data_IF_779695286172
#
_entry.id   IF_779695286172
#
_cell.length_a   1.000
_cell.length_b   1.000
_cell.length_c   1.000
_cell.angle_alpha   90.00
_cell.angle_beta   90.00
_cell.angle_gamma   90.00
#
_symmetry.space_group_name_H-M   'P 1'
#
loop_
_entity.id
_entity.type
_entity.pdbx_description
1 polymer ?
#
# COMPACT_ATOMS: atom_id res chain seq x y z
N UNK A 1 -5.61 9.80 18.25
CA UNK A 1 -5.62 9.64 17.23
C UNK A 1 -6.89 9.16 16.08
N UNK A 2 -6.91 9.94 15.19
CA UNK A 2 -8.13 9.54 14.55
C UNK A 2 -7.45 8.55 13.20
N UNK A 3 -7.73 7.51 13.13
CA UNK A 3 -7.52 6.03 12.08
C UNK A 3 -8.53 6.49 11.15
N UNK A 4 -8.27 6.25 10.12
CA UNK A 4 -8.63 5.63 8.90
C UNK A 4 -9.85 4.83 9.00
N UNK A 5 -11.37 4.97 8.69
CA UNK A 5 -12.25 4.07 8.92
C UNK A 5 -12.68 3.05 8.47
N UNK A 6 -12.80 1.55 9.01
CA UNK A 6 -12.91 0.13 8.69
C UNK A 6 -13.66 0.37 7.07
N UNK A 7 -14.16 1.31 6.85
CA UNK A 7 -15.10 1.14 5.85
C UNK A 7 -13.94 1.10 4.46
N UNK A 8 -13.12 2.20 4.64
CA UNK A 8 -12.60 2.38 3.27
C UNK A 8 -11.04 1.47 3.49
N UNK A 9 -10.37 1.01 4.72
CA UNK A 9 -9.38 -0.21 4.37
C UNK A 9 -10.33 -1.29 3.73
N UNK A 10 -11.37 -1.64 4.50
CA UNK A 10 -12.08 -3.05 3.72
C UNK A 10 -12.46 -3.07 2.06
N UNK A 11 -12.74 -1.89 1.61
CA UNK A 11 -12.48 -1.42 0.17
C UNK A 11 -11.56 -1.34 -0.44
N UNK A 12 -10.32 -1.34 0.26
CA UNK A 12 -8.99 -0.77 -0.34
C UNK A 12 -8.33 -2.78 -0.27
N UNK A 13 -8.69 -3.25 0.54
CA UNK A 13 -8.68 -4.76 0.84
C UNK A 13 -9.53 -5.99 -0.30
N UNK A 14 -10.64 -5.48 -0.46
CA UNK A 14 -11.61 -5.83 -1.37
C UNK A 14 -10.87 -5.81 -2.85
N UNK A 15 -10.38 -4.84 -3.31
CA UNK A 15 -10.14 -4.48 -4.35
C UNK A 15 -8.59 -5.02 -4.87
N UNK A 16 -7.85 -5.25 -3.57
CA UNK A 16 -6.23 -5.89 -3.91
C UNK A 16 -5.51 -4.70 -4.13
N UNK A 17 -5.78 -3.49 -3.51
CA UNK A 17 -5.14 -2.40 -3.63
C UNK A 17 -3.96 -2.29 -2.92
N UNK A 18 -2.80 -2.51 -3.05
CA UNK A 18 -1.51 -2.64 -1.95
C UNK A 18 -1.59 -0.63 -1.31
N UNK A 19 -1.84 -0.63 0.07
CA UNK A 19 -1.77 0.52 1.14
C UNK A 19 -0.99 0.03 2.30
N UNK A 20 -0.88 1.32 2.79
CA UNK A 20 -0.26 1.51 4.16
C UNK A 20 -1.13 2.82 5.01
N UNK A 21 -1.53 2.56 6.49
CA UNK A 21 -1.86 3.00 6.97
C UNK A 21 -1.00 3.50 8.16
N UNK A 22 0.42 4.50 8.58
CA UNK A 22 1.08 5.08 9.41
C UNK A 22 0.66 6.22 9.99
N UNK A 23 1.64 6.30 11.60
CA UNK A 23 1.70 7.94 12.34
C UNK A 23 3.20 7.96 12.21
N UNK A 24 3.56 9.12 12.00
CA UNK A 24 5.13 9.38 12.40
C UNK A 24 4.86 9.57 14.17
N UNK A 25 6.38 9.25 14.80
CA UNK A 25 6.11 9.90 16.59
C UNK A 25 5.77 11.42 16.38
N UNK A 26 5.07 11.33 17.62
CA UNK A 26 4.74 12.57 17.95
C UNK A 26 3.46 12.94 17.41
N UNK A 27 2.55 12.86 16.32
CA UNK A 27 1.59 13.38 15.35
C UNK A 27 0.88 12.63 15.56
N UNK A 28 -0.46 13.19 15.89
CA UNK A 28 -1.84 12.70 16.00
C UNK A 28 -2.40 12.12 14.78
N UNK A 29 -2.33 12.20 13.66
CA UNK A 29 -2.13 12.11 12.48
C UNK A 29 -1.87 11.51 11.67
N UNK A 30 -2.89 10.06 11.13
CA UNK A 30 -2.67 9.00 10.47
C UNK A 30 -2.14 9.61 9.22
N UNK A 31 -1.95 8.76 8.11
CA UNK A 31 -1.21 9.01 6.47
C UNK A 31 -1.79 7.91 6.19
N UNK A 32 -2.59 7.98 4.99
CA UNK A 32 -3.20 6.93 4.40
C UNK A 32 -2.10 6.85 2.93
N UNK A 33 -1.35 5.95 2.46
CA UNK A 33 -0.77 5.71 1.34
C UNK A 33 -1.80 4.50 0.08
N UNK A 34 -1.61 4.88 -0.79
CA UNK A 34 -2.78 4.22 -1.73
C UNK A 34 -1.84 3.72 -3.07
N UNK A 35 -1.74 2.80 -3.60
CA UNK A 35 -1.34 2.53 -4.95
C UNK A 35 -2.21 2.26 -6.01
N UNK A 36 -2.44 2.33 -6.77
CA UNK A 36 -2.88 1.77 -7.78
C UNK A 36 -3.30 0.55 -8.39
N UNK A 37 -1.64 0.51 -8.82
CA UNK A 37 -1.13 -0.73 -9.33
C UNK A 37 -1.35 -2.33 -7.71
N UNK A 38 -2.30 -2.70 -8.45
CA UNK A 38 -2.11 -4.79 -7.55
C UNK A 38 -0.92 -5.27 -7.20
N UNK A 39 0.15 -4.74 -7.63
CA UNK A 39 1.47 -5.30 -7.75
C UNK A 39 2.67 -4.41 -7.09
N UNK A 40 2.83 -4.86 -5.84
CA UNK A 40 3.89 -4.28 -5.11
C UNK A 40 5.15 -4.33 -5.89
N UNK A 41 5.63 -2.87 -6.29
CA UNK A 41 7.15 -2.66 -6.74
C UNK A 41 8.21 -3.59 -6.23
N UNK A 42 9.23 -4.21 -7.29
CA UNK A 42 10.71 -4.79 -6.65
C UNK A 42 11.30 -4.04 -6.80
N UNK A 43 12.75 -3.63 -6.12
CA UNK A 43 14.00 -3.02 -6.75
C UNK A 43 15.12 -3.25 -5.59
N UNK A 44 16.45 -3.12 -5.99
CA UNK A 44 17.44 -3.51 -4.94
C UNK A 44 17.46 -2.73 -3.99
N UNK A 45 18.27 -2.70 -3.14
CA UNK A 45 18.29 -1.34 -1.78
C UNK A 45 19.01 -0.77 -2.29
N UNK A 46 20.16 -0.60 -2.84
CA UNK A 46 21.30 -0.16 -3.29
C UNK A 46 20.69 1.08 -3.70
N UNK A 47 19.12 0.89 -4.33
CA UNK A 47 18.59 1.90 -5.51
C UNK A 47 16.85 2.78 -4.18
N UNK A 48 17.43 2.90 -2.90
CA UNK A 48 16.19 3.29 -2.27
C UNK A 48 16.14 5.04 -2.04
N UNK A 49 17.16 5.32 -2.54
CA UNK A 49 17.47 6.86 -1.92
C UNK A 49 16.60 7.66 -3.43
N UNK A 50 16.51 7.17 -4.44
CA UNK A 50 15.75 7.61 -5.32
C UNK A 50 14.34 6.95 -5.35
N UNK A 51 14.39 6.19 -4.82
CA UNK A 51 12.45 5.87 -4.45
C UNK A 51 11.69 6.92 -3.85
N UNK A 52 10.71 6.96 -4.03
CA UNK A 52 9.03 7.38 -3.54
C UNK A 52 8.31 6.90 -2.69
N UNK A 53 7.80 6.67 -1.95
CA UNK A 53 7.10 5.79 -1.24
C UNK A 53 7.18 4.95 0.64
N UNK A 54 6.78 3.69 0.38
CA UNK A 54 6.60 3.03 1.72
C UNK A 54 7.40 1.65 1.26
N UNK A 55 8.46 1.51 2.22
CA UNK A 55 9.60 0.44 1.75
C UNK A 55 9.17 -1.05 2.83
N UNK A 56 8.80 -1.92 2.21
CA UNK A 56 9.28 -3.28 2.85
C UNK A 56 10.14 -4.08 2.66
N UNK A 57 10.90 -4.38 3.45
CA UNK A 57 12.43 -4.79 3.52
C UNK A 57 11.89 -6.18 4.82
N UNK A 58 11.76 -7.08 4.21
CA UNK A 58 11.55 -8.08 4.45
C UNK A 58 13.44 -8.80 4.94
N UNK A 59 13.20 -9.86 6.01
CA UNK A 59 14.42 -10.33 6.31
C UNK A 59 15.69 -10.82 5.14
N UNK A 60 14.91 -11.76 4.53
CA UNK A 60 15.70 -11.99 3.21
C UNK A 60 16.22 -10.74 2.14
N UNK A 61 15.91 -9.88 2.39
CA UNK A 61 16.30 -8.45 1.61
C UNK A 61 17.65 -8.41 1.81
N UNK A 62 18.43 -8.92 2.81
CA UNK A 62 19.56 -8.40 3.74
C UNK A 62 20.45 -8.90 2.63
N UNK A 63 19.84 -11.07 2.17
CA UNK A 63 20.66 -11.65 1.70
C UNK A 63 20.57 -11.41 -0.27
N UNK A 64 18.88 -11.20 -0.58
CA UNK A 64 18.92 -11.42 -1.73
C UNK A 64 18.95 -9.82 -2.51
N UNK A 65 19.40 -8.44 -1.26
CA UNK A 65 19.28 -6.89 -2.22
C UNK A 65 18.25 -6.75 -2.45
N UNK A 66 17.41 -7.42 -2.35
CA UNK A 66 15.84 -7.26 -3.05
C UNK A 66 14.82 -6.75 -1.78
N UNK A 67 14.25 -5.36 -2.17
CA UNK A 67 13.19 -5.35 -1.08
C UNK A 67 11.78 -4.80 -2.01
N UNK A 68 10.61 -4.37 -1.42
CA UNK A 68 9.45 -4.05 -2.19
C UNK A 68 9.23 -2.75 -1.45
N UNK A 69 8.46 -2.31 -2.37
CA UNK A 69 7.92 -1.56 -2.40
C UNK A 69 6.40 -0.62 -2.63
N UNK A 70 5.94 0.23 -1.74
CA UNK A 70 4.55 0.87 -2.08
C UNK A 70 4.93 2.14 -3.01
N UNK A 71 4.68 2.38 -4.34
CA UNK A 71 4.64 4.12 -4.76
C UNK A 71 3.27 3.87 -5.04
N UNK A 72 2.82 5.17 -3.78
CA UNK A 72 1.86 5.75 -3.94
C UNK A 72 1.50 6.72 -4.72
N UNK A 73 0.07 6.39 -5.83
CA UNK A 73 -0.52 7.38 -6.27
C UNK A 73 -1.50 8.40 -5.74
N UNK A 74 -1.58 8.18 -4.25
CA UNK A 74 -2.85 8.71 -3.31
C UNK A 74 -1.75 8.53 -2.46
N UNK A 75 -2.25 9.93 -1.49
CA UNK A 75 -1.63 10.54 -0.30
C UNK A 75 -2.24 11.04 0.38
N UNK A 76 -3.21 10.12 1.65
CA UNK A 76 -3.91 11.41 2.38
C UNK A 76 -3.55 11.42 4.18
N UNK A 77 -3.56 12.94 4.61
CA UNK A 77 -3.67 12.99 5.86
C UNK A 77 -4.82 13.19 6.75
N UNK A 78 -6.08 13.14 6.18
CA UNK A 78 -7.76 12.85 6.58
C UNK A 78 -8.32 12.01 5.71
N UNK A 79 -9.40 11.70 6.54
CA UNK A 79 -10.41 10.81 5.81
C UNK A 79 -11.43 12.22 4.83
N UNK A 80 -11.19 13.36 5.20
CA UNK A 80 -12.60 14.17 4.73
C UNK A 80 -11.82 14.44 3.42
N UNK A 81 -10.79 14.01 2.68
CA UNK A 81 -10.40 14.63 1.10
C UNK A 81 -10.42 12.90 0.74
N UNK A 82 -11.08 11.81 1.11
CA UNK A 82 -11.39 10.30 0.23
C UNK A 82 -11.82 10.69 -1.27
N UNK A 83 -12.30 11.79 -2.12
CA UNK A 83 -13.39 11.92 -2.97
C UNK A 83 -12.80 11.20 -3.85
N UNK A 84 -11.91 11.64 -4.67
CA UNK A 84 -10.60 10.87 -5.66
C UNK A 84 -10.34 9.62 -5.82
N UNK A 85 -10.07 8.92 -4.42
CA UNK A 85 -9.50 7.30 -4.26
C UNK A 85 -11.15 6.89 -4.47
N UNK A 86 -12.38 7.72 -3.52
CA UNK A 86 -13.58 6.89 -3.93
C UNK A 86 -14.48 6.69 -5.31
N UNK A 87 -13.94 7.79 -5.86
CA UNK A 87 -14.42 7.64 -7.51
C UNK A 87 -13.30 6.64 -8.20
N UNK A 88 -12.13 6.37 -8.19
CA UNK A 88 -11.36 5.63 -8.63
C UNK A 88 -11.79 4.39 -8.24
N UNK A 89 -11.87 4.05 -7.11
CA UNK A 89 -12.43 2.62 -6.29
C UNK A 89 -13.69 2.22 -6.81
N UNK A 90 -14.45 2.97 -7.01
CA UNK A 90 -16.00 2.64 -8.11
C UNK A 90 -15.39 2.35 -9.62
N UNK A 91 -15.05 2.86 -9.99
CA UNK A 91 -14.21 2.60 -11.54
C UNK A 91 -13.30 1.31 -11.69
N UNK A 92 -12.85 1.06 -10.78
CA UNK A 92 -12.08 -0.05 -10.59
C UNK A 92 -12.92 -1.23 -10.49
N UNK A 93 -13.28 -2.26 -11.55
CA UNK A 93 -14.15 -3.64 -11.80
C UNK A 93 -12.98 -4.83 -10.81
N UNK A 94 -13.92 -5.60 -9.72
CA UNK A 94 -12.80 -6.65 -8.67
C UNK A 94 -11.83 -6.98 -9.95
N UNK A 95 -10.69 -6.82 -8.87
CA UNK A 95 -9.45 -7.79 -9.67
C UNK A 95 -9.69 -8.94 -8.95
N UNK A 96 -9.92 -10.02 -9.77
CA UNK A 96 -9.66 -11.55 -9.73
C UNK A 96 -8.56 -12.25 -8.75
N UNK A 97 -9.09 -12.21 -7.12
CA UNK A 97 -8.22 -12.76 -6.60
C UNK A 97 -7.05 -13.71 -7.03
N UNK A 98 -5.91 -14.05 -7.13
CA UNK A 98 -5.09 -14.79 -7.90
C UNK A 98 -4.85 -15.48 -6.56
N UNK A 99 -5.10 -17.48 -6.41
CA UNK A 99 -5.47 -17.87 -5.78
C UNK A 99 -3.08 -18.16 -5.42
N UNK A 100 -3.16 -18.19 -4.77
CA UNK A 100 -1.75 -19.23 -4.19
C UNK A 100 -1.82 -20.26 -4.44
N UNK A 101 -1.82 -20.88 -5.53
CA UNK A 101 -1.48 -22.62 -5.19
C UNK A 101 -0.35 -23.04 -4.23
N UNK A 102 -0.45 -23.08 -2.70
CA UNK A 102 0.49 -23.88 -2.34
C UNK A 102 0.80 -24.87 -2.56
N UNK A 103 1.61 -25.02 -3.20
CA UNK A 103 2.16 -26.46 -4.07
C UNK A 103 2.75 -26.90 -2.44
N UNK A 104 2.23 -27.62 -1.88
CA UNK A 104 2.88 -28.57 -0.33
C UNK A 104 4.51 -29.11 -1.05
N UNK A 105 5.26 -28.91 -1.07
CA UNK A 105 6.50 -30.03 -0.96
C UNK A 105 7.01 -30.38 -0.33
#
# INVERSE_FOLDING_TARGET
>A
MKLFSSNIINLLIEKGLPFVVYSLPDTKTSILLVQKSAKLHCTDYDKIEVLKGFIIAEFQSAKTNEIKFINPDFIFNSEDDLSELNQYLTSVSKIEKQTEVLNES
#
